data_IF_780309391221
#
_entry.id   IF_780309391221
#
_cell.length_a   1.000
_cell.length_b   1.000
_cell.length_c   1.000
_cell.angle_alpha   90.00
_cell.angle_beta   90.00
_cell.angle_gamma   90.00
#
_symmetry.space_group_name_H-M   'P 1'
#
loop_
_entity.id
_entity.type
_entity.pdbx_description
1 polymer ?
#
# COMPACT_ATOMS: atom_id res chain seq x y z
N UNK A 1 15.45 2.57 5.55
CA UNK A 1 15.50 1.62 4.32
C UNK A 1 14.49 1.43 3.77
N UNK A 2 14.57 1.47 2.61
CA UNK A 2 13.19 1.01 1.92
C UNK A 2 12.75 -0.05 2.06
N UNK A 3 11.25 -0.62 2.19
CA UNK A 3 10.62 -1.79 2.54
C UNK A 3 9.78 -2.70 1.73
N UNK A 4 9.91 -3.87 1.24
CA UNK A 4 9.44 -4.51 0.73
C UNK A 4 7.98 -5.31 1.28
N UNK A 5 6.73 -4.99 0.82
CA UNK A 5 5.73 -5.24 1.56
C UNK A 5 4.66 -5.76 0.61
N UNK A 6 3.61 -6.72 0.88
CA UNK A 6 2.53 -7.26 0.69
C UNK A 6 1.22 -6.15 0.30
N UNK A 7 1.31 -5.13 -0.62
CA UNK A 7 -0.38 -4.60 -0.91
C UNK A 7 -1.06 -4.82 -2.21
N UNK A 8 -2.61 -4.78 -1.97
CA UNK A 8 -3.28 -4.95 -2.65
C UNK A 8 -3.22 -3.34 -3.27
N UNK A 9 -3.40 -3.69 -4.87
CA UNK A 9 -3.29 -2.84 -6.06
C UNK A 9 -4.28 -3.11 -7.30
N UNK A 10 -5.01 -1.76 -7.29
CA UNK A 10 -5.90 -1.87 -8.58
C UNK A 10 -5.59 -1.02 -9.43
N UNK A 11 -5.08 -2.09 -10.73
CA UNK A 11 -3.81 -1.88 -11.70
C UNK A 11 -4.66 -0.82 -12.83
N UNK A 12 -5.98 -0.36 -12.91
CA UNK A 12 -6.84 0.09 -13.65
C UNK A 12 -8.46 -0.05 -13.08
N UNK A 13 -8.54 0.94 -14.68
CA UNK A 13 -10.54 0.99 -14.13
C UNK A 13 -10.73 -0.13 -14.54
N UNK A 14 -11.50 -0.74 -13.93
CA UNK A 14 -12.63 -2.27 -13.74
C UNK A 14 -11.55 -3.46 -14.21
N UNK A 15 -10.26 -3.27 -13.58
CA UNK A 15 -9.67 -4.59 -13.46
C UNK A 15 -9.39 -4.99 -11.96
N UNK A 16 -9.55 -6.37 -11.56
CA UNK A 16 -9.43 -7.06 -10.78
C UNK A 16 -7.80 -6.28 -9.70
N UNK A 17 -8.91 -6.04 -8.36
CA UNK A 17 -7.46 -6.10 -8.00
C UNK A 17 -6.77 -7.13 -7.39
N UNK A 18 -5.19 -7.13 -6.95
CA UNK A 18 -4.58 -8.26 -7.02
C UNK A 18 -3.52 -7.58 -5.57
N UNK A 19 -2.89 -8.99 -5.06
CA UNK A 19 -1.98 -8.66 -4.06
C UNK A 19 -0.67 -9.08 -4.83
N UNK A 20 0.00 -7.84 -4.69
CA UNK A 20 1.81 -7.70 -4.74
C UNK A 20 2.54 -6.74 -4.35
N UNK A 21 3.88 -7.57 -3.84
CA UNK A 21 4.91 -6.99 -3.52
C UNK A 21 5.44 -5.72 -4.01
N UNK A 22 5.36 -4.22 -2.94
CA UNK A 22 5.44 -2.87 -2.88
C UNK A 22 6.73 -2.61 -2.76
N UNK A 23 7.46 -1.62 -2.99
CA UNK A 23 8.52 -0.99 -2.53
C UNK A 23 7.85 0.07 -1.88
N UNK A 24 7.99 0.59 -0.21
CA UNK A 24 7.84 1.34 0.42
C UNK A 24 9.18 2.22 0.66
N UNK A 25 9.29 3.63 -0.57
CA UNK A 25 10.35 4.48 0.29
C UNK A 25 10.29 5.39 1.59
N UNK A 26 11.92 5.87 1.63
CA UNK A 26 12.03 6.52 3.11
C UNK A 26 11.44 7.23 3.21
N UNK A 27 10.60 7.51 4.46
CA UNK A 27 10.06 8.80 4.58
C UNK A 27 11.04 10.00 4.91
N UNK A 28 10.53 11.09 4.17
CA UNK A 28 10.71 12.51 4.03
C UNK A 28 10.58 13.32 5.45
N UNK A 29 10.82 14.41 5.71
CA UNK A 29 10.78 15.03 6.99
C UNK A 29 9.80 15.43 7.39
N UNK A 30 9.22 14.95 8.51
CA UNK A 30 7.46 14.87 9.09
C UNK A 30 7.03 13.65 8.78
N UNK A 31 7.57 13.21 7.75
CA UNK A 31 6.37 11.73 7.34
C UNK A 31 6.60 10.54 8.24
N UNK A 32 5.59 9.73 8.40
CA UNK A 32 5.82 8.19 9.45
C UNK A 32 5.26 6.86 8.61
N UNK A 33 6.17 6.41 8.67
CA UNK A 33 5.75 4.77 8.07
C UNK A 33 5.11 4.19 8.75
N UNK A 34 3.70 3.60 8.56
CA UNK A 34 2.74 2.99 9.44
C UNK A 34 2.79 1.50 9.32
N UNK A 35 2.83 0.73 9.98
CA UNK A 35 2.73 -1.03 9.92
C UNK A 35 1.19 -1.16 10.16
N UNK A 36 0.51 -1.09 9.09
CA UNK A 36 -1.21 -1.36 9.03
C UNK A 36 -1.11 -3.13 9.55
N UNK A 37 -2.29 -2.92 10.82
CA UNK A 37 -2.29 -4.12 11.25
C UNK A 37 -4.18 -4.40 10.52
N UNK A 38 -4.76 -3.72 10.43
CA UNK A 38 -5.96 -3.76 9.77
C UNK A 38 -6.47 -2.67 8.95
N UNK A 39 -7.32 -3.00 7.96
CA UNK A 39 -7.77 -2.01 6.83
C UNK A 39 -9.57 -2.47 6.64
N UNK A 40 -10.14 -1.56 6.66
CA UNK A 40 -11.42 -1.41 6.65
C UNK A 40 -11.74 -1.19 4.74
N UNK A 41 -12.34 -1.93 4.17
CA UNK A 41 -13.51 -1.06 2.79
C UNK A 41 -14.59 -0.38 2.74
N UNK A 42 -14.24 0.91 2.33
CA UNK A 42 -15.37 1.34 2.18
C UNK A 42 -15.59 1.45 0.65
N UNK A 43 -17.16 2.31 0.23
CA UNK A 43 -17.74 2.18 -0.96
C UNK A 43 -16.99 3.25 -1.73
N UNK A 44 -16.55 4.30 -1.19
CA UNK A 44 -15.27 4.69 -2.09
C UNK A 44 -14.04 4.03 -2.47
#
# INVERSE_FOLDING_TARGET
MPQQVQGVIAPGKNEPVRVETIVIPDPGPGEAVVKIQACGVCHT
#
